data_IF_461359558832
#
_entry.id   IF_461359558832
#
_cell.length_a   1.000
_cell.length_b   1.000
_cell.length_c   1.000
_cell.angle_alpha   90.00
_cell.angle_beta   90.00
_cell.angle_gamma   90.00
#
_symmetry.space_group_name_H-M   'P 1'
#
loop_
_entity.id
_entity.type
_entity.pdbx_description
1 polymer ?
#
# COMPACT_ATOMS: atom_id res chain seq x y z
N UNK A 1 10.47 -17.58 13.35
CA UNK A 1 10.30 -16.10 12.61
C UNK A 1 11.47 -16.16 11.18
N UNK A 2 10.86 -16.29 9.85
CA UNK A 2 11.92 -16.27 9.03
C UNK A 2 12.40 -14.56 8.88
N UNK A 3 13.08 -14.40 8.06
CA UNK A 3 14.02 -13.17 7.70
C UNK A 3 13.46 -13.09 6.23
N UNK A 4 13.38 -11.78 6.22
CA UNK A 4 12.65 -11.21 4.79
C UNK A 4 14.22 -11.32 3.70
N UNK A 5 13.56 -11.54 2.48
CA UNK A 5 14.72 -11.67 1.35
C UNK A 5 15.41 -10.02 0.96
N UNK A 6 16.94 -9.75 1.04
CA UNK A 6 16.93 -8.27 0.58
C UNK A 6 16.04 -7.38 -0.41
N UNK A 7 15.28 -7.90 -1.23
CA UNK A 7 14.24 -7.30 -1.81
C UNK A 7 13.26 -7.41 -1.13
N UNK A 8 12.47 -8.10 -0.17
CA UNK A 8 11.20 -7.93 0.38
C UNK A 8 11.45 -6.45 1.57
N UNK A 9 12.93 -6.91 2.03
CA UNK A 9 13.29 -5.50 3.59
C UNK A 9 13.19 -4.33 2.08
N UNK A 10 13.61 -4.41 1.00
CA UNK A 10 13.40 -2.90 0.29
C UNK A 10 12.32 -2.38 -0.11
N UNK A 11 11.52 -3.29 -0.08
CA UNK A 11 9.89 -3.42 -0.61
C UNK A 11 9.23 -2.22 0.46
N UNK A 12 9.47 -3.21 1.83
CA UNK A 12 9.12 -2.81 3.05
C UNK A 12 9.17 -1.49 3.30
N UNK A 13 10.73 -1.22 3.25
CA UNK A 13 11.56 0.03 3.64
C UNK A 13 10.58 1.38 2.95
N UNK A 14 10.56 0.72 1.49
CA UNK A 14 9.87 2.17 0.63
C UNK A 14 8.54 2.26 0.53
N UNK A 15 7.78 0.98 1.01
CA UNK A 15 6.67 1.15 1.52
C UNK A 15 5.87 2.03 2.79
N UNK A 16 7.25 1.44 3.67
CA UNK A 16 6.74 2.61 4.80
C UNK A 16 7.15 3.88 5.01
N UNK A 17 8.23 4.01 4.06
CA UNK A 17 8.23 5.35 4.11
C UNK A 17 6.98 6.26 3.09
N UNK A 18 6.64 6.15 2.34
CA UNK A 18 5.57 6.50 1.32
C UNK A 18 4.45 6.53 2.09
N UNK A 19 3.85 5.30 3.44
CA UNK A 19 2.48 5.85 3.78
C UNK A 19 3.06 6.68 4.99
N UNK A 20 4.23 6.84 5.39
CA UNK A 20 4.48 7.84 6.20
C UNK A 20 4.33 9.21 5.86
N UNK A 21 4.39 9.32 4.69
CA UNK A 21 4.39 10.73 3.49
C UNK A 21 3.18 11.00 3.01
N UNK A 22 2.62 10.00 2.52
CA UNK A 22 1.50 9.85 1.79
C UNK A 22 -0.11 9.23 2.08
N UNK A 23 0.09 8.86 2.85
CA UNK A 23 -1.02 8.12 3.77
C UNK A 23 -0.88 7.59 5.05
N UNK A 24 -0.58 9.11 6.05
CA UNK A 24 -0.54 9.19 7.53
C UNK A 24 -1.42 8.83 8.25
N UNK A 25 -1.25 8.32 9.13
CA UNK A 25 -2.39 7.70 10.28
C UNK A 25 -3.39 9.02 10.87
N UNK A 26 -3.22 10.27 10.66
CA UNK A 26 -4.20 11.21 10.40
C UNK A 26 -5.36 11.16 8.99
N UNK A 27 -4.68 10.63 8.27
CA UNK A 27 -5.80 10.65 6.85
C UNK A 27 -6.87 9.44 7.18
N UNK A 28 -6.11 8.56 7.79
CA UNK A 28 -6.77 7.00 7.80
C UNK A 28 -7.95 7.33 9.39
N UNK A 29 -7.68 8.18 10.01
CA UNK A 29 -8.84 8.82 10.64
C UNK A 29 -9.91 9.94 10.49
N UNK A 30 -9.43 10.65 9.19
CA UNK A 30 -10.43 11.51 8.81
C UNK A 30 -11.01 10.76 8.20
N UNK A 31 -10.92 9.81 7.39
CA UNK A 31 -11.19 8.38 6.49
C UNK A 31 -12.39 7.98 7.21
N UNK A 32 -11.98 7.28 8.52
CA UNK A 32 -12.97 6.86 9.46
C UNK A 32 -13.82 7.51 9.81
N UNK A 33 -13.55 8.61 10.35
CA UNK A 33 -14.73 9.81 11.12
C UNK A 33 -15.57 10.09 10.12
N UNK A 34 -15.19 10.20 8.39
CA UNK A 34 -16.01 10.51 7.27
C UNK A 34 -17.34 9.53 7.47
N UNK A 35 -17.49 7.89 7.91
CA UNK A 35 -17.91 6.70 7.34
C UNK A 35 -18.37 6.80 6.24
N UNK A 36 -17.17 6.70 5.03
CA UNK A 36 -17.04 5.98 3.82
C UNK A 36 -17.19 4.72 3.93
N UNK A 37 -18.20 4.69 2.79
CA UNK A 37 -19.20 3.53 2.25
C UNK A 37 -17.65 2.72 1.49
N UNK A 38 -16.95 2.96 0.84
CA UNK A 38 -15.90 2.45 -0.23
C UNK A 38 -14.57 1.74 1.20
N UNK A 39 -14.71 2.72 2.83
CA UNK A 39 -13.75 2.38 3.66
C UNK A 39 -12.50 2.78 3.40
N UNK A 40 -12.07 3.62 1.77
CA UNK A 40 -10.66 4.01 1.92
C UNK A 40 -11.16 5.53 0.35
N UNK A 41 -10.05 6.02 0.44
CA UNK A 41 -9.81 7.37 -0.14
C UNK A 41 -9.24 6.69 -1.26
N UNK A 42 -10.03 6.82 -3.04
CA UNK A 42 -9.43 6.89 -4.39
C UNK A 42 -8.19 6.83 -4.66
N UNK A 43 -8.19 7.94 -3.90
CA UNK A 43 -6.67 8.63 -4.33
C UNK A 43 -5.76 7.77 -3.56
N UNK A 44 -5.42 7.32 -2.44
CA UNK A 44 -4.52 6.49 -1.61
C UNK A 44 -4.31 5.26 -2.06
N UNK A 45 -5.85 4.50 -2.77
CA UNK A 45 -6.09 3.50 -3.44
C UNK A 45 -5.31 3.53 -4.81
N UNK A 46 -5.58 4.45 -5.90
CA UNK A 46 -4.51 4.89 -7.02
C UNK A 46 -3.05 4.81 -7.03
N UNK A 47 -3.07 5.27 -6.15
CA UNK A 47 -1.40 5.87 -5.79
C UNK A 47 -0.80 4.69 -5.36
N UNK A 48 -1.34 3.48 -4.85
CA UNK A 48 -0.71 2.46 -4.28
C UNK A 48 -1.32 0.97 -5.89
N UNK A 49 -2.07 1.60 -6.49
CA UNK A 49 -1.80 0.55 -7.59
C UNK A 49 -0.68 1.05 -8.67
N UNK A 50 -0.09 2.67 -9.08
CA UNK A 50 0.61 3.16 -9.54
C UNK A 50 2.22 2.53 -9.14
N UNK A 51 1.86 2.85 -7.82
CA UNK A 51 3.43 1.68 -7.01
C UNK A 51 4.12 0.08 -7.59
N UNK A 52 2.24 -0.37 -8.11
CA UNK A 52 2.35 -1.62 -8.65
C UNK A 52 2.63 -2.68 -7.35
N UNK A 53 2.37 -1.89 -6.10
CA UNK A 53 1.60 -2.65 -5.17
C UNK A 53 0.66 -3.83 -4.84
N UNK A 54 -0.08 -3.72 -5.55
CA UNK A 54 -1.91 -4.47 -5.91
C UNK A 54 -1.03 -5.36 -6.78
N UNK A 55 -0.07 -5.57 -7.40
CA UNK A 55 0.29 -7.10 -8.40
C UNK A 55 1.51 -7.55 -7.72
N UNK A 56 2.26 -7.31 -6.28
CA UNK A 56 3.04 -7.96 -6.30
C UNK A 56 2.95 -9.37 -4.99
N UNK A 57 1.55 -10.10 -5.19
CA UNK A 57 1.94 -11.33 -4.28
C UNK A 57 0.61 -12.05 -5.68
N UNK A 58 0.39 -11.96 -7.06
CA UNK A 58 -0.16 -12.02 -8.12
C UNK A 58 0.56 -12.68 -8.93
N UNK A 59 0.87 -13.65 -9.34
CA UNK A 59 1.32 -14.49 -9.88
C UNK A 59 1.47 -13.94 -11.72
N UNK A 60 2.51 -14.03 -12.33
CA UNK A 60 2.88 -13.54 -13.65
C UNK A 60 1.50 -13.83 -14.50
N UNK A 61 1.17 -14.84 -14.63
CA UNK A 61 -0.18 -15.04 -15.95
C UNK A 61 -0.81 -14.36 -15.74
N UNK A 62 -1.08 -13.88 -14.28
CA UNK A 62 -2.38 -12.80 -14.39
C UNK A 62 -1.78 -11.53 -14.29
N UNK A 63 -0.84 -10.96 -14.53
CA UNK A 63 -0.39 -9.55 -14.76
C UNK A 63 0.28 -9.26 -13.28
N UNK A 64 0.81 -10.13 -12.41
CA UNK A 64 1.61 -9.42 -11.32
C UNK A 64 2.60 -9.76 -11.50
N UNK A 65 3.60 -9.51 -10.18
CA UNK A 65 5.40 -9.85 -10.99
C UNK A 65 5.41 -10.96 -9.73
#
# INVERSE_FOLDING_TARGET
MAALSEEQQMIKDQASAWVREQAPVSTFRAMRDQGLAQGFFSETWQAMIEMGWTGLVVPEPYGGA
#
